data_IF_595842061871
#
_entry.id   IF_595842061871
#
_cell.length_a   1.000
_cell.length_b   1.000
_cell.length_c   1.000
_cell.angle_alpha   90.00
_cell.angle_beta   90.00
_cell.angle_gamma   90.00
#
_symmetry.space_group_name_H-M   'P 1'
#
loop_
_entity.id
_entity.type
_entity.pdbx_description
1 polymer ?
#
# COMPACT_ATOMS: atom_id res chain seq x y z
N UNK A 1 14.60 21.78 -46.71
CA UNK A 1 13.48 22.32 -45.52
C UNK A 1 12.43 22.40 -46.55
N UNK A 2 11.72 23.20 -47.43
CA UNK A 2 10.74 23.66 -48.26
C UNK A 2 9.72 22.07 -48.71
N UNK A 3 10.34 21.68 -48.83
CA UNK A 3 9.82 20.22 -49.46
C UNK A 3 8.93 18.92 -48.12
N UNK A 4 9.62 19.16 -47.28
CA UNK A 4 9.49 18.43 -46.17
C UNK A 4 8.52 19.09 -45.47
N UNK A 5 8.48 20.17 -45.31
CA UNK A 5 6.82 21.04 -44.57
C UNK A 5 5.88 20.98 -45.37
N UNK A 6 5.95 21.01 -46.47
CA UNK A 6 4.71 20.58 -47.52
C UNK A 6 4.14 18.96 -47.84
N UNK A 7 4.94 18.02 -47.07
CA UNK A 7 4.73 16.57 -46.58
C UNK A 7 4.09 16.63 -45.12
N UNK A 8 4.69 17.02 -44.70
CA UNK A 8 3.66 17.57 -42.73
C UNK A 8 2.54 18.14 -43.20
N UNK A 9 2.32 18.80 -43.75
CA UNK A 9 0.96 19.93 -43.76
C UNK A 9 -0.60 18.86 -44.35
N UNK A 10 0.34 18.23 -45.71
CA UNK A 10 -0.50 17.20 -46.38
C UNK A 10 -1.31 15.90 -45.74
N UNK A 11 -0.41 15.61 -44.76
CA UNK A 11 -0.46 14.19 -43.56
C UNK A 11 -1.53 14.63 -43.01
N UNK A 12 -1.51 16.34 -41.64
CA UNK A 12 -2.06 16.59 -40.97
C UNK A 12 -3.63 17.02 -41.87
N UNK A 13 -3.87 17.33 -42.80
CA UNK A 13 -4.67 17.58 -43.51
C UNK A 13 -5.67 16.02 -44.20
N UNK A 14 -5.23 15.04 -44.32
CA UNK A 14 -5.63 14.05 -44.40
C UNK A 14 -6.22 13.38 -42.76
N UNK A 15 -5.48 13.57 -42.01
CA UNK A 15 -5.85 13.00 -40.55
C UNK A 15 -6.91 13.80 -39.88
N UNK A 16 -6.87 15.37 -40.11
CA UNK A 16 -8.21 16.15 -40.35
C UNK A 16 -9.80 15.51 -40.58
N UNK A 17 -9.27 15.29 -41.95
CA UNK A 17 -10.43 14.81 -43.01
C UNK A 17 -11.37 13.42 -42.42
N UNK A 18 -10.39 12.68 -42.40
CA UNK A 18 -10.53 11.45 -41.71
C UNK A 18 -11.08 11.30 -40.03
N UNK A 19 -10.44 12.88 -39.21
CA UNK A 19 -11.75 12.78 -38.16
C UNK A 19 -12.76 13.28 -38.19
N UNK A 20 -13.14 14.00 -39.44
CA UNK A 20 -14.59 14.75 -39.52
C UNK A 20 -15.33 14.51 -40.35
N UNK A 21 -14.73 12.61 -41.29
CA UNK A 21 -16.06 11.26 -41.95
C UNK A 21 -16.49 10.89 -40.49
N UNK A 22 -16.03 10.55 -40.08
CA UNK A 22 -16.58 9.91 -38.73
C UNK A 22 -17.72 10.59 -37.78
N UNK A 23 -17.64 11.94 -37.90
CA UNK A 23 -18.35 12.93 -37.25
C UNK A 23 -20.09 12.97 -37.54
N UNK A 24 -20.10 11.98 -38.49
CA UNK A 24 -21.75 12.12 -39.32
C UNK A 24 -22.04 10.78 -39.44
N UNK A 25 -23.01 10.22 -38.56
CA UNK A 25 -23.99 9.64 -38.94
C UNK A 25 -23.94 8.24 -37.74
N UNK A 26 -24.42 8.05 -36.59
CA UNK A 26 -24.54 7.04 -36.00
C UNK A 26 -24.56 7.90 -34.16
N UNK A 27 -25.79 8.40 -33.85
CA UNK A 27 -25.76 8.12 -32.31
C UNK A 27 -25.53 6.71 -32.30
N UNK A 28 -25.00 5.64 -31.81
CA UNK A 28 -25.42 4.39 -31.31
C UNK A 28 -25.31 4.67 -29.94
N UNK A 29 -26.61 4.89 -30.07
CA UNK A 29 -27.80 4.42 -28.59
C UNK A 29 -26.35 3.65 -27.97
N UNK A 30 -25.39 3.44 -26.90
CA UNK A 30 -25.02 2.91 -25.52
C UNK A 30 -26.39 2.47 -25.28
N UNK A 31 -26.44 0.18 -26.40
CA UNK A 31 -27.06 -0.44 -25.47
C UNK A 31 -26.57 -0.77 -24.35
N UNK A 32 -27.53 0.02 -23.33
CA UNK A 32 -27.66 -0.42 -22.11
C UNK A 32 -27.89 -1.45 -21.77
N UNK A 33 -27.03 -2.62 -21.14
CA UNK A 33 -26.99 -4.26 -21.13
C UNK A 33 -28.28 -3.81 -20.12
N UNK A 34 -29.58 -4.96 -20.35
CA UNK A 34 -30.74 -5.28 -19.97
C UNK A 34 -30.71 -5.55 -18.65
N UNK A 35 -29.39 -6.03 -17.70
CA UNK A 35 -29.09 -5.73 -16.41
C UNK A 35 -28.06 -5.29 -16.02
N UNK A 36 -28.09 -3.32 -15.84
CA UNK A 36 -27.21 -2.89 -16.04
C UNK A 36 -25.72 -3.01 -14.45
N UNK A 37 -26.35 -3.19 -13.30
CA UNK A 37 -25.97 -3.53 -12.06
C UNK A 37 -27.16 -4.73 -11.06
N UNK A 38 -25.60 -5.72 -10.57
CA UNK A 38 -26.02 -6.94 -9.78
C UNK A 38 -25.68 -6.45 -8.48
N UNK A 39 -26.25 -6.39 -7.28
CA UNK A 39 -25.14 -6.35 -5.87
C UNK A 39 -26.54 -6.61 -4.77
N UNK A 40 -25.70 -7.66 -3.39
CA UNK A 40 -26.26 -8.43 -2.36
C UNK A 40 -25.62 -7.33 -1.14
N UNK A 41 -26.39 -7.29 -0.27
CA UNK A 41 -26.44 -7.01 0.89
C UNK A 41 -26.36 -8.05 1.52
N UNK A 42 -25.77 -8.61 2.54
CA UNK A 42 -25.94 -9.80 3.37
C UNK A 42 -25.64 -9.37 4.80
N UNK A 43 -26.58 -10.31 5.67
CA UNK A 43 -25.96 -10.24 7.38
C UNK A 43 -25.19 -11.14 7.62
N UNK A 44 -24.49 -10.75 8.59
CA UNK A 44 -23.47 -11.83 9.32
C UNK A 44 -24.46 -13.10 9.99
N UNK A 45 -23.56 -14.39 10.09
CA UNK A 45 -24.29 -15.30 10.55
C UNK A 45 -23.41 -15.58 11.84
N UNK A 46 -24.39 -15.53 13.08
CA UNK A 46 -24.50 -15.86 14.69
C UNK A 46 -25.21 -14.77 15.64
N UNK A 47 -24.71 -14.72 16.60
CA UNK A 47 -24.85 -13.77 17.54
C UNK A 47 -24.42 -12.10 17.01
N UNK A 48 -23.16 -11.78 16.36
CA UNK A 48 -22.96 -10.44 16.03
C UNK A 48 -23.73 -10.58 14.21
N UNK A 49 -25.04 -10.06 14.40
CA UNK A 49 -25.65 -9.88 12.90
C UNK A 49 -25.66 -8.75 12.50
N UNK A 50 -24.04 -7.92 12.68
CA UNK A 50 -23.94 -6.62 12.00
C UNK A 50 -24.25 -7.27 10.55
N UNK A 51 -24.59 -5.64 9.47
CA UNK A 51 -25.03 -5.81 8.40
C UNK A 51 -23.74 -5.70 7.85
N UNK A 52 -23.08 -7.02 7.21
CA UNK A 52 -22.72 -6.77 5.85
C UNK A 52 -22.54 -5.31 4.97
N UNK A 53 -21.40 -5.54 4.50
CA UNK A 53 -21.34 -4.42 3.34
C UNK A 53 -21.92 -4.82 1.97
N UNK A 54 -22.23 -3.76 1.14
CA UNK A 54 -23.34 -4.41 -0.39
C UNK A 54 -21.73 -4.85 -1.36
N UNK A 55 -22.18 -5.93 -1.67
CA UNK A 55 -21.22 -6.97 -2.79
C UNK A 55 -22.05 -6.80 -3.67
N UNK A 56 -21.44 -6.21 -5.00
CA UNK A 56 -21.60 -5.92 -6.36
C UNK A 56 -20.70 -6.99 -7.26
N UNK A 57 -21.22 -7.70 -8.02
CA UNK A 57 -21.19 -8.80 -9.21
C UNK A 57 -19.75 -8.52 -10.06
N UNK A 58 -19.23 -9.50 -10.26
CA UNK A 58 -17.75 -9.34 -10.95
C UNK A 58 -18.01 -10.23 -12.06
N UNK A 59 -17.76 -9.65 -13.55
CA UNK A 59 -17.82 -10.39 -14.90
C UNK A 59 -16.50 -11.31 -14.81
N UNK A 60 -16.28 -12.86 -15.30
CA UNK A 60 -15.64 -13.24 -15.90
C UNK A 60 -15.22 -13.21 -17.22
N UNK A 61 -13.43 -12.64 -17.76
CA UNK A 61 -13.54 -12.75 -18.96
C UNK A 61 -13.09 -14.12 -19.66
N UNK A 62 -12.61 -14.90 -18.64
CA UNK A 62 -12.23 -16.44 -19.12
C UNK A 62 -13.54 -17.26 -19.55
N UNK A 63 -15.05 -17.43 -18.61
CA UNK A 63 -15.83 -18.09 -18.95
C UNK A 63 -16.92 -17.29 -18.92
N UNK A 64 -17.27 -15.77 -19.04
CA UNK A 64 -18.44 -15.20 -18.87
C UNK A 64 -18.91 -15.01 -18.06
N UNK A 65 -18.87 -15.72 -16.80
CA UNK A 65 -19.82 -15.92 -15.63
C UNK A 65 -19.85 -14.65 -14.96
N UNK A 66 -20.80 -14.28 -14.27
CA UNK A 66 -20.49 -13.40 -12.95
C UNK A 66 -20.53 -13.85 -11.72
N UNK A 67 -19.36 -13.00 -10.83
CA UNK A 67 -19.48 -13.66 -9.76
C UNK A 67 -19.49 -12.79 -8.52
N UNK A 68 -20.64 -13.66 -7.55
CA UNK A 68 -20.58 -13.01 -5.91
C UNK A 68 -19.66 -12.95 -5.06
N UNK A 69 -18.22 -12.80 -4.83
CA UNK A 69 -16.98 -13.11 -3.37
C UNK A 69 -17.98 -12.69 -2.21
N UNK A 70 -18.55 -13.28 -1.93
CA UNK A 70 -19.04 -13.43 -0.24
C UNK A 70 -18.05 -13.18 0.95
N UNK A 71 -18.07 -12.60 1.83
CA UNK A 71 -17.67 -12.73 2.81
C UNK A 71 -17.60 -14.01 3.60
N UNK A 72 -16.90 -14.41 4.33
CA UNK A 72 -17.04 -15.52 5.15
C UNK A 72 -17.48 -16.09 6.57
N UNK A 73 -18.47 -14.49 6.81
CA UNK A 73 -19.26 -14.92 7.51
C UNK A 73 -21.61 -14.45 6.76
N UNK A 74 -20.97 -14.29 5.54
CA UNK A 74 -22.06 -14.21 5.03
C UNK A 74 -23.19 -15.27 5.18
N UNK A 75 -24.84 -15.31 5.84
CA UNK A 75 -25.71 -15.60 5.71
C UNK A 75 -26.61 -15.59 4.87
N UNK A 76 -26.58 -17.02 3.75
CA UNK A 76 -27.03 -16.97 2.32
C UNK A 76 -28.87 -17.00 2.36
N UNK A 77 -29.22 -17.35 3.40
CA UNK A 77 -30.32 -17.48 3.75
C UNK A 77 -31.37 -16.10 3.93
N UNK A 78 -30.64 -14.91 3.82
CA UNK A 78 -31.52 -13.73 4.54
C UNK A 78 -30.42 -12.82 3.44
N UNK A 79 -30.51 -12.46 2.27
CA UNK A 79 -29.84 -11.63 1.44
C UNK A 79 -30.66 -10.75 0.76
N UNK A 80 -30.36 -9.51 0.97
CA UNK A 80 -31.19 -8.31 0.15
C UNK A 80 -30.51 -8.54 -1.45
N UNK A 81 -31.25 -8.07 -2.46
CA UNK A 81 -30.95 -8.31 -3.75
C UNK A 81 -31.02 -6.64 -4.48
N UNK A 82 -30.24 -5.85 -4.96
CA UNK A 82 -30.26 -4.89 -5.61
C UNK A 82 -29.62 -4.87 -7.21
N UNK A 83 -30.49 -3.79 -8.07
CA UNK A 83 -30.21 -4.23 -9.59
C UNK A 83 -31.08 -3.08 -10.09
N UNK A 84 -30.41 -2.91 -11.05
CA UNK A 84 -30.65 -1.66 -11.95
C UNK A 84 -30.89 -2.56 -12.93
N UNK A 85 -32.48 -2.89 -13.90
CA UNK A 85 -32.90 -3.59 -14.94
C UNK A 85 -33.44 -2.53 -15.57
N UNK A 86 -33.98 -2.84 -17.22
CA UNK A 86 -34.77 -2.84 -18.03
C UNK A 86 -36.07 -2.85 -17.94
N UNK A 87 -35.96 -4.73 -17.35
CA UNK A 87 -37.28 -5.48 -17.12
C UNK A 87 -37.18 -5.89 -15.78
N UNK A 88 -38.32 -6.59 -15.80
CA UNK A 88 -38.21 -7.99 -15.02
C UNK A 88 -36.90 -9.23 -14.48
N UNK A 89 -36.72 -8.80 -13.07
CA UNK A 89 -35.42 -9.79 -13.44
C UNK A 89 -36.11 -10.79 -12.62
N UNK A 90 -36.07 -12.22 -13.24
CA UNK A 90 -35.92 -13.61 -13.21
C UNK A 90 -34.62 -14.53 -12.72
N UNK A 91 -34.87 -15.26 -11.33
CA UNK A 91 -34.14 -16.22 -11.35
C UNK A 91 -34.57 -17.59 -11.26
N UNK A 92 -34.06 -18.26 -12.13
CA UNK A 92 -34.52 -19.51 -12.11
C UNK A 92 -35.95 -19.44 -12.28
N UNK A 93 -36.41 -18.92 -12.76
CA UNK A 93 -38.26 -18.56 -13.05
C UNK A 93 -39.19 -17.73 -11.84
N UNK A 94 -38.39 -17.72 -10.92
CA UNK A 94 -38.68 -16.95 -9.83
C UNK A 94 -38.44 -15.54 -9.77
N UNK A 95 -39.34 -14.50 -10.00
CA UNK A 95 -39.25 -13.30 -9.79
C UNK A 95 -38.46 -12.57 -8.66
N UNK A 96 -37.66 -11.45 -8.99
CA UNK A 96 -36.88 -11.14 -7.83
C UNK A 96 -36.95 -9.57 -7.90
N UNK A 97 -37.74 -8.89 -6.82
CA UNK A 97 -37.64 -7.56 -6.61
C UNK A 97 -36.08 -6.94 -5.74
N UNK A 98 -35.92 -5.68 -6.26
CA UNK A 98 -35.14 -4.49 -5.59
C UNK A 98 -35.56 -4.22 -4.89
N UNK A 99 -34.23 -4.30 -3.49
CA UNK A 99 -34.57 -4.46 -2.21
C UNK A 99 -34.97 -5.41 -1.52
N UNK A 100 -35.77 -6.37 -2.16
CA UNK A 100 -36.26 -7.62 -1.33
C UNK A 100 -35.22 -8.57 -0.67
N UNK A 101 -35.82 -9.16 0.86
CA UNK A 101 -34.82 -10.40 1.01
C UNK A 101 -34.91 -11.69 0.17
N UNK A 102 -34.15 -12.43 -0.25
CA UNK A 102 -34.49 -13.94 -0.89
C UNK A 102 -33.53 -15.03 0.26
N UNK A 103 -33.66 -16.07 0.10
CA UNK A 103 -32.92 -17.43 0.76
C UNK A 103 -32.38 -18.06 -0.41
N UNK A 104 -32.66 -17.73 -1.73
CA UNK A 104 -32.69 -18.89 -2.81
C UNK A 104 -31.41 -18.83 -3.11
N UNK A 105 -30.07 -18.47 -3.13
CA UNK A 105 -28.44 -18.74 -3.26
C UNK A 105 -27.82 -19.42 -2.10
N UNK A 106 -26.84 -19.97 -2.86
CA UNK A 106 -26.15 -21.01 -2.39
C UNK A 106 -24.86 -20.75 -2.42
N UNK A 107 -23.42 -20.83 -1.23
CA UNK A 107 -22.44 -21.33 -1.62
C UNK A 107 -22.16 -22.33 -2.76
N UNK A 108 -21.15 -22.09 -3.33
CA UNK A 108 -20.63 -22.63 -4.93
C UNK A 108 -21.77 -23.04 -5.66
N UNK A 109 -23.32 -22.46 -5.40
CA UNK A 109 -24.48 -22.28 -6.30
C UNK A 109 -24.29 -21.52 -7.57
N UNK A 110 -24.92 -22.23 -8.81
CA UNK A 110 -24.79 -21.33 -9.84
C UNK A 110 -26.19 -20.80 -10.22
N UNK A 111 -26.68 -19.91 -10.40
CA UNK A 111 -27.84 -19.30 -11.05
C UNK A 111 -27.90 -18.21 -12.15
N UNK A 112 -29.25 -18.57 -12.95
CA UNK A 112 -29.43 -18.08 -13.97
C UNK A 112 -30.61 -16.61 -13.83
N UNK A 113 -29.98 -15.32 -13.86
CA UNK A 113 -30.73 -14.15 -14.28
C UNK A 113 -31.26 -14.16 -15.22
N UNK A 114 -32.23 -13.64 -15.41
CA UNK A 114 -32.84 -13.31 -16.84
C UNK A 114 -33.62 -12.00 -16.79
N UNK A 115 -33.48 -11.43 -17.94
CA UNK A 115 -34.14 -9.90 -17.93
C UNK A 115 -34.84 -10.03 -19.65
N UNK A 116 -35.61 -9.93 -19.97
CA UNK A 116 -36.37 -10.26 -21.14
C UNK A 116 -35.81 -11.49 -21.98
N UNK A 117 -34.92 -11.36 -22.89
CA UNK A 117 -34.44 -12.67 -23.76
C UNK A 117 -32.67 -12.45 -22.87
N UNK A 118 -32.31 -11.39 -22.51
CA UNK A 118 -30.70 -11.74 -21.81
C UNK A 118 -31.31 -13.03 -20.81
N UNK A 119 -29.64 -13.52 -20.75
CA UNK A 119 -29.47 -14.16 -19.62
C UNK A 119 -27.77 -14.00 -18.68
N UNK A 120 -27.82 -14.06 -17.63
CA UNK A 120 -26.55 -13.82 -16.90
C UNK A 120 -26.54 -15.12 -15.78
N UNK A 121 -25.47 -15.74 -15.75
CA UNK A 121 -25.19 -17.03 -14.98
C UNK A 121 -24.37 -16.24 -14.11
N UNK A 122 -24.71 -16.32 -12.81
CA UNK A 122 -24.14 -15.87 -12.04
C UNK A 122 -24.06 -16.90 -10.67
N UNK A 123 -22.56 -16.95 -10.29
CA UNK A 123 -21.92 -17.78 -9.40
C UNK A 123 -21.79 -17.56 -7.74
N UNK A 124 -22.02 -17.80 -6.91
CA UNK A 124 -22.09 -17.28 -5.54
C UNK A 124 -21.14 -18.41 -4.51
N UNK A 125 -20.36 -17.65 -4.26
CA UNK A 125 -19.01 -17.79 -3.51
C UNK A 125 -18.39 -17.57 -2.24
N UNK A 126 -18.49 -17.70 -1.06
CA UNK A 126 -18.60 -17.41 -0.02
C UNK A 126 -16.62 -17.93 0.45
N UNK A 127 -16.34 -16.93 0.92
CA UNK A 127 -14.70 -16.94 1.31
C UNK A 127 -14.85 -17.87 3.10
N UNK A 128 -13.91 -18.36 3.05
CA UNK A 128 -14.10 -19.61 3.84
C UNK A 128 -13.04 -19.28 5.50
N UNK A 129 -12.92 -18.01 5.83
CA UNK A 129 -11.98 -17.94 7.20
C UNK A 129 -11.16 -16.66 7.28
N UNK A 130 -11.50 -15.93 6.30
CA UNK A 130 -10.16 -14.62 5.95
C UNK A 130 -11.27 -13.76 6.93
N UNK A 131 -10.93 -12.79 7.27
CA UNK A 131 -11.26 -11.71 7.88
C UNK A 131 -11.65 -10.74 6.62
N UNK A 132 -12.60 -9.66 6.75
CA UNK A 132 -12.97 -8.80 5.36
C UNK A 132 -13.34 -7.39 5.93
N UNK A 133 -12.61 -6.78 4.66
CA UNK A 133 -12.20 -5.24 5.21
C UNK A 133 -13.16 -4.69 4.35
N UNK A 134 -14.23 -3.80 4.22
CA UNK A 134 -14.56 -3.10 3.25
C UNK A 134 -14.71 -1.35 3.36
N UNK A 135 -14.28 -1.05 2.41
CA UNK A 135 -13.78 0.35 1.91
C UNK A 135 -14.70 1.20 1.44
N UNK A 136 -15.59 2.19 1.73
CA UNK A 136 -16.24 2.78 0.68
C UNK A 136 -15.36 4.72 0.82
N UNK A 137 -15.28 4.97 -0.71
CA UNK A 137 -14.94 6.32 -0.96
C UNK A 137 -16.03 7.12 -1.64
N UNK A 138 -15.92 8.49 -0.99
CA UNK A 138 -16.57 9.36 -1.69
C UNK A 138 -16.78 9.35 -3.49
N UNK A 139 -17.63 9.81 -3.88
CA UNK A 139 -17.98 9.44 -5.43
C UNK A 139 -16.60 10.18 -6.02
N UNK A 140 -16.27 9.21 -6.99
CA UNK A 140 -14.73 9.72 -7.77
C UNK A 140 -13.51 9.63 -7.07
N UNK A 141 -13.62 9.38 -5.17
CA UNK A 141 -12.43 9.07 -4.71
C UNK A 141 -11.72 8.18 -5.17
N UNK A 142 -11.99 7.01 -5.98
CA UNK A 142 -10.99 6.20 -5.82
C UNK A 142 -9.91 6.70 -7.23
N UNK A 143 -10.90 7.13 -8.15
CA UNK A 143 -10.57 7.82 -9.47
C UNK A 143 -9.73 8.84 -9.05
N UNK A 144 -9.11 9.72 -8.52
CA UNK A 144 -8.67 10.52 -7.77
C UNK A 144 -7.57 10.21 -7.06
N UNK A 145 -7.58 8.76 -6.09
CA UNK A 145 -6.46 8.17 -5.93
C UNK A 145 -5.15 7.59 -6.85
N UNK A 146 -6.10 6.85 -7.69
CA UNK A 146 -5.64 6.45 -8.90
C UNK A 146 -4.97 7.24 -9.99
N UNK A 147 -5.19 8.44 -10.43
CA UNK A 147 -4.64 9.37 -11.01
C UNK A 147 -3.83 10.09 -10.46
N UNK A 148 -3.50 10.05 -8.91
CA UNK A 148 -2.28 11.17 -8.47
C UNK A 148 -1.99 10.01 -6.88
N UNK A 149 -1.44 9.08 -6.78
CA UNK A 149 -0.88 8.01 -5.83
C UNK A 149 -0.73 8.74 -4.61
N UNK A 150 -0.14 9.77 -4.91
CA UNK A 150 0.06 10.61 -2.96
C UNK A 150 -1.28 11.50 -2.52
N UNK A 151 -2.02 11.77 -4.00
CA UNK A 151 -3.41 12.54 -3.02
C UNK A 151 -3.95 11.67 -2.05
N UNK A 152 -4.56 11.97 -0.55
CA UNK A 152 -5.03 11.81 0.48
C UNK A 152 -6.23 12.30 0.24
N UNK A 153 -7.18 10.94 -0.16
CA UNK A 153 -8.71 11.21 -0.54
C UNK A 153 -9.30 10.79 1.84
N UNK A 154 -10.26 11.94 1.34
CA UNK A 154 -10.93 12.08 2.70
C UNK A 154 -12.37 11.44 2.58
N UNK A 155 -13.33 11.56 3.86
CA UNK A 155 -14.23 10.68 3.74
C UNK A 155 -14.65 9.23 3.09
N UNK A 156 -13.81 8.82 3.39
CA UNK A 156 -13.47 7.08 3.22
C UNK A 156 -14.28 6.76 4.65
N UNK A 157 -15.21 5.59 4.62
CA UNK A 157 -15.51 4.60 5.59
C UNK A 157 -14.74 3.41 5.55
N UNK A 158 -14.74 3.09 6.11
CA UNK A 158 -14.41 1.93 6.64
C UNK A 158 -15.31 0.73 7.81
N UNK A 159 -15.29 -0.59 7.14
CA UNK A 159 -15.98 -1.73 7.94
C UNK A 159 -14.75 -2.85 8.17
N UNK A 160 -14.23 -2.89 9.29
CA UNK A 160 -13.27 -4.44 9.41
C UNK A 160 -14.18 -5.15 10.28
N UNK A 161 -14.20 -6.44 9.74
CA UNK A 161 -14.84 -7.61 10.46
C UNK A 161 -13.83 -8.80 10.57
N UNK A 162 -13.50 -9.16 11.68
CA UNK A 162 -12.81 -9.91 12.21
C UNK A 162 -13.62 -12.03 11.42
N UNK A 163 -12.30 -12.76 11.46
CA UNK A 163 -12.16 -14.19 10.78
C UNK A 163 -13.91 -14.43 12.13
N UNK A 164 -13.83 -14.25 12.99
CA UNK A 164 -14.78 -14.60 14.18
C UNK A 164 -16.31 -13.85 14.24
N UNK A 165 -16.62 -13.00 13.64
CA UNK A 165 -17.74 -12.01 12.73
C UNK A 165 -17.97 -10.80 14.23
N UNK A 166 -16.25 -10.67 14.42
CA UNK A 166 -16.79 -9.18 14.92
C UNK A 166 -16.17 -8.14 14.62
N UNK A 167 -16.81 -7.15 14.63
CA UNK A 167 -16.50 -6.12 14.52
C UNK A 167 -15.29 -5.17 15.00
N UNK A 168 -14.35 -5.12 14.39
CA UNK A 168 -12.96 -4.21 15.01
C UNK A 168 -12.76 -2.78 14.76
N UNK A 169 -13.46 -2.52 13.54
CA UNK A 169 -13.36 -1.23 13.18
C UNK A 169 -14.68 -0.68 12.06
N UNK A 170 -15.53 0.33 12.66
CA UNK A 170 -16.21 0.79 11.57
C UNK A 170 -16.90 2.28 11.70
N UNK A 171 -15.68 2.77 11.31
CA UNK A 171 -16.05 4.39 11.04
C UNK A 171 -15.19 5.05 10.17
N UNK A 172 -15.43 6.39 10.28
CA UNK A 172 -14.62 7.19 8.59
C UNK A 172 -12.60 6.98 8.75
N UNK A 173 -12.28 6.68 7.62
CA UNK A 173 -10.94 6.97 7.76
C UNK A 173 -10.09 8.48 7.42
N UNK A 174 -8.98 8.93 8.26
CA UNK A 174 -8.55 10.08 8.43
C UNK A 174 -8.18 10.20 6.67
N UNK A 175 -7.25 9.48 6.42
CA UNK A 175 -7.43 9.34 4.90
C UNK A 175 -6.70 7.94 4.33
N UNK A 176 -7.20 7.42 2.76
CA UNK A 176 -6.81 6.89 2.02
C UNK A 176 -5.71 7.24 0.94
N UNK A 177 -4.94 6.61 0.61
CA UNK A 177 -3.90 7.21 -0.43
C UNK A 177 -3.20 5.75 -1.33
N UNK A 178 -2.67 5.98 -2.25
CA UNK A 178 -2.15 4.80 -3.08
C UNK A 178 -0.87 4.64 -2.40
N UNK A 179 -0.01 3.58 -2.52
CA UNK A 179 1.28 3.08 -2.15
C UNK A 179 1.96 2.36 -3.29
N UNK A 180 3.55 2.23 -2.27
CA UNK A 180 4.10 1.51 -3.50
C UNK A 180 5.17 2.13 -4.57
N UNK A 181 5.98 1.58 -5.15
CA UNK A 181 6.79 2.44 -6.29
C UNK A 181 6.30 1.77 -7.61
N UNK A 182 7.15 0.54 -8.03
CA UNK A 182 6.57 -0.27 -9.43
C UNK A 182 5.72 -0.95 -9.01
N UNK A 183 5.30 -1.52 -7.74
CA UNK A 183 4.09 -2.00 -7.17
C UNK A 183 2.46 -1.46 -7.95
N UNK A 184 3.08 0.18 -8.04
CA UNK A 184 1.97 0.93 -8.20
C UNK A 184 1.34 0.73 -9.84
N UNK A 185 2.16 0.36 -10.49
CA UNK A 185 2.16 0.36 -11.90
C UNK A 185 1.64 -1.52 -12.04
N UNK A 186 1.51 -2.05 -11.06
CA UNK A 186 0.45 -3.12 -11.50
C UNK A 186 -1.30 -3.02 -11.17
N UNK A 187 -2.44 -3.61 -12.05
CA UNK A 187 -4.04 -3.67 -12.35
C UNK A 187 -3.97 -3.65 -10.82
N UNK A 188 -3.62 -4.52 -9.79
CA UNK A 188 -4.05 -4.76 -8.48
C UNK A 188 -3.23 -3.31 -7.55
N UNK A 189 -3.92 -2.60 -7.35
CA UNK A 189 -3.34 -1.45 -6.54
C UNK A 189 -3.15 -1.86 -4.69
N UNK A 190 -1.95 -1.56 -4.54
CA UNK A 190 -1.82 -0.98 -2.86
C UNK A 190 -2.37 0.46 -2.40
N UNK A 191 -2.51 -0.07 -0.83
CA UNK A 191 -3.34 1.58 -0.44
C UNK A 191 -2.31 1.27 0.81
N UNK A 192 -2.32 2.63 1.48
CA UNK A 192 -1.83 3.13 2.91
C UNK A 192 -3.65 3.85 3.25
N UNK A 193 -3.84 3.25 4.33
CA UNK A 193 -4.88 3.89 4.75
C UNK A 193 -4.84 4.45 6.67
N UNK A 194 -5.01 5.33 7.29
CA UNK A 194 -4.98 5.94 8.62
C UNK A 194 -6.21 6.13 8.98
N UNK A 195 -6.48 5.34 10.35
CA UNK A 195 -7.47 5.51 10.72
C UNK A 195 -8.34 6.50 11.65
N UNK A 196 -9.47 7.36 11.73
CA UNK A 196 -9.87 8.47 12.61
C UNK A 196 -9.32 7.96 13.90
N UNK A 197 -9.69 7.16 14.19
CA UNK A 197 -8.70 6.76 15.47
C UNK A 197 -7.93 5.73 16.01
N UNK A 198 -7.34 5.47 16.55
CA UNK A 198 -6.14 4.57 16.81
C UNK A 198 -7.21 2.61 16.83
N UNK A 199 -6.98 1.95 17.01
CA UNK A 199 -8.16 0.79 16.59
C UNK A 199 -6.95 -0.50 16.58
N UNK A 200 -7.75 -1.89 17.12
CA UNK A 200 -6.59 -2.62 17.04
C UNK A 200 -7.55 -3.40 15.38
N UNK A 201 -6.88 -3.69 14.80
CA UNK A 201 -7.43 -4.98 14.17
C UNK A 201 -7.24 -6.19 13.09
N UNK A 202 -7.87 -7.15 13.22
CA UNK A 202 -7.64 -8.46 13.21
C UNK A 202 -6.45 -9.16 14.47
N UNK A 203 -6.79 -8.64 15.43
CA UNK A 203 -6.03 -9.00 16.66
C UNK A 203 -4.56 -8.23 16.13
N UNK A 204 -4.08 -7.63 15.50
CA UNK A 204 -3.08 -6.81 15.74
C UNK A 204 -3.23 -5.81 17.07
N UNK A 205 -1.40 -5.04 16.99
CA UNK A 205 -1.81 -4.32 17.95
C UNK A 205 -2.37 -2.97 17.44
N UNK A 206 -2.90 -1.86 18.58
CA UNK A 206 -3.65 -0.81 18.13
C UNK A 206 -2.68 0.10 17.53
N UNK A 207 -3.39 0.88 16.53
CA UNK A 207 -2.61 1.65 15.66
C UNK A 207 -3.60 2.47 14.78
N UNK A 208 -2.94 3.78 14.33
CA UNK A 208 -3.44 4.43 13.33
C UNK A 208 -3.15 4.00 11.88
N UNK A 209 -2.14 3.46 11.01
CA UNK A 209 -1.65 3.99 10.12
C UNK A 209 -1.49 2.20 9.67
N UNK A 210 -1.61 1.43 8.51
CA UNK A 210 -2.14 0.56 8.14
C UNK A 210 -1.52 0.35 6.46
N UNK A 211 -0.87 -0.73 6.28
CA UNK A 211 -0.36 -0.66 5.13
C UNK A 211 -1.79 -1.89 4.19
N UNK A 212 -2.39 -1.89 2.69
CA UNK A 212 -3.09 -2.61 2.18
C UNK A 212 -1.93 -3.57 0.56
N UNK A 213 -1.30 -4.42 1.35
CA UNK A 213 -0.50 -4.59 0.11
C UNK A 213 -1.36 -5.92 -1.04
N UNK A 214 -1.17 -5.20 -1.91
CA UNK A 214 -1.84 -5.69 -3.12
C UNK A 214 -1.28 -7.96 -2.91
N UNK A 215 0.00 -7.98 -3.12
CA UNK A 215 1.19 -8.94 -3.33
C UNK A 215 0.43 -9.72 -4.78
N UNK A 216 0.31 -8.61 -5.82
CA UNK A 216 -0.07 -8.89 -7.38
C UNK A 216 0.71 -9.59 -8.15
N UNK A 217 2.03 -9.33 -7.67
CA UNK A 217 3.47 -10.07 -8.16
C UNK A 217 3.82 -11.60 -8.01
N UNK A 218 3.18 -12.08 -7.42
CA UNK A 218 2.99 -13.56 -6.94
C UNK A 218 2.05 -14.60 -6.51
N UNK A 219 1.60 -15.72 -7.34
CA UNK A 219 0.82 -16.15 -7.17
C UNK A 219 0.31 -17.13 -5.98
N UNK A 220 1.15 -17.21 -5.01
CA UNK A 220 0.48 -17.64 -3.58
C UNK A 220 0.20 -16.82 -2.89
N UNK A 221 0.01 -15.01 -2.74
CA UNK A 221 -0.06 -14.09 -1.91
C UNK A 221 0.27 -14.63 -0.46
N UNK A 222 1.45 -15.07 -0.46
CA UNK A 222 2.14 -15.39 1.24
C UNK A 222 3.44 -15.09 1.44
N UNK A 223 4.03 -14.58 0.14
CA UNK A 223 5.93 -14.41 0.38
C UNK A 223 5.79 -13.51 1.21
N UNK A 224 5.03 -12.37 1.61
CA UNK A 224 5.15 -11.05 2.65
C UNK A 224 4.91 -11.66 3.79
N UNK A 225 3.74 -12.49 3.92
CA UNK A 225 3.29 -12.71 5.37
C UNK A 225 4.56 -13.84 6.10
N UNK A 226 4.81 -15.02 4.55
CA UNK A 226 5.95 -15.72 5.25
C UNK A 226 7.26 -15.04 5.59
N UNK A 227 7.81 -13.78 5.20
CA UNK A 227 8.65 -13.39 5.51
C UNK A 227 8.73 -12.33 6.77
N UNK A 228 7.85 -11.83 6.99
CA UNK A 228 7.57 -11.42 8.30
C UNK A 228 7.53 -11.97 9.50
N UNK A 229 6.95 -13.21 9.24
CA UNK A 229 6.62 -14.34 10.31
C UNK A 229 7.47 -14.95 10.59
N UNK A 230 8.83 -15.26 9.81
CA UNK A 230 9.82 -15.78 9.81
C UNK A 230 10.82 -14.58 10.64
N UNK A 231 11.00 -13.07 10.12
CA UNK A 231 11.25 -12.12 10.66
C UNK A 231 11.34 -12.09 12.21
N UNK A 232 10.11 -12.44 12.65
CA UNK A 232 9.65 -11.92 13.89
C UNK A 232 10.14 -13.00 14.80
N UNK A 233 10.13 -14.50 14.18
CA UNK A 233 9.98 -16.08 15.09
C UNK A 233 12.06 -16.15 14.85
N UNK A 234 12.76 -15.56 14.18
CA UNK A 234 14.13 -15.51 14.28
C UNK A 234 14.46 -14.22 15.35
N UNK A 235 13.76 -13.59 15.86
CA UNK A 235 13.99 -12.74 16.50
C UNK A 235 13.92 -10.86 16.32
N UNK A 236 13.24 -10.33 15.34
CA UNK A 236 13.64 -8.66 14.82
C UNK A 236 12.24 -8.85 15.12
N UNK A 237 12.48 -8.06 16.22
CA UNK A 237 11.56 -7.32 17.12
C UNK A 237 10.19 -6.16 16.45
N UNK A 238 11.04 -5.83 15.44
CA UNK A 238 10.15 -4.68 14.23
C UNK A 238 9.65 -5.72 13.33
N UNK A 239 9.56 -6.86 13.14
CA UNK A 239 8.91 -7.36 12.36
C UNK A 239 7.56 -7.29 12.01
N UNK A 240 7.06 -6.44 10.62
CA UNK A 240 5.31 -6.00 10.80
C UNK A 240 4.67 -7.24 11.02
N UNK A 241 3.47 -7.40 12.05
CA UNK A 241 2.86 -7.92 12.22
C UNK A 241 1.37 -8.18 10.41
N UNK A 242 1.08 -8.75 10.58
CA UNK A 242 -0.14 -8.72 8.98
C UNK A 242 -0.92 -10.04 9.37
N UNK A 243 -1.69 -9.43 8.51
CA UNK A 243 -3.05 -10.78 8.07
C UNK A 243 -3.32 -10.58 7.15
N UNK A 244 -3.55 -11.90 6.34
CA UNK A 244 -4.47 -11.74 5.13
C UNK A 244 -6.09 -11.61 5.03
N UNK A 245 -6.45 -10.57 4.27
CA UNK A 245 -7.93 -10.52 4.69
C UNK A 245 -8.77 -10.27 3.00
N UNK A 246 -10.31 -10.46 3.36
CA UNK A 246 -10.82 -10.17 1.92
C UNK A 246 -11.33 -8.48 1.77
N UNK A 247 -10.37 -7.89 0.89
CA UNK A 247 -10.49 -6.50 0.33
C UNK A 247 -12.26 -6.10 -0.31
N UNK A 248 -12.92 -5.26 -0.07
CA UNK A 248 -14.09 -4.81 -0.64
C UNK A 248 -13.82 -2.99 -1.21
N UNK A 249 -13.87 -2.34 -2.32
CA UNK A 249 -13.62 -0.99 -1.97
C UNK A 249 -15.05 -0.87 -2.93
N UNK A 250 -15.74 0.41 -2.68
CA UNK A 250 -17.22 0.84 -3.12
C UNK A 250 -17.89 -0.83 -3.47
N UNK A 251 -18.18 -1.57 -2.42
CA UNK A 251 -18.87 -2.72 -3.30
C UNK A 251 -17.88 -4.16 -3.79
N UNK A 252 -17.26 -3.35 -4.57
CA UNK A 252 -16.40 -4.57 -5.64
C UNK A 252 -15.52 -5.17 -4.70
N UNK A 253 -15.51 -6.61 -4.93
CA UNK A 253 -14.28 -7.34 -4.66
C UNK A 253 -12.73 -7.06 -4.87
N UNK A 254 -11.44 -6.58 -4.52
CA UNK A 254 -10.63 -6.40 -5.08
C UNK A 254 -9.74 -7.24 -4.57
N UNK A 255 -10.19 -8.97 -4.29
CA UNK A 255 -9.70 -9.98 -3.66
C UNK A 255 -8.58 -9.92 -2.59
N UNK A 256 -7.79 -10.92 -2.11
CA UNK A 256 -7.48 -10.94 -0.78
C UNK A 256 -6.13 -10.15 -1.00
N UNK A 257 -5.70 -9.38 -0.02
CA UNK A 257 -5.01 -8.09 0.15
C UNK A 257 -4.22 -9.34 1.87
N UNK A 258 -2.92 -8.53 1.81
CA UNK A 258 -2.16 -8.49 3.30
C UNK A 258 -2.54 -7.22 3.69
N UNK A 259 -2.75 -6.64 4.78
CA UNK A 259 -2.93 -5.86 5.61
C UNK A 259 -1.62 -6.29 6.60
N UNK A 260 -0.91 -4.92 6.58
CA UNK A 260 0.37 -5.11 7.67
C UNK A 260 0.33 -3.70 8.18
N UNK A 261 1.11 -3.89 9.12
CA UNK A 261 1.65 -2.24 10.49
C UNK A 261 2.33 -1.84 9.25
N UNK A 262 2.31 -0.42 9.33
CA UNK A 262 2.98 0.79 8.64
C UNK A 262 4.48 0.89 9.34
N UNK A 263 5.59 0.65 8.85
CA UNK A 263 6.90 0.78 9.66
C UNK A 263 7.17 2.28 10.25
N UNK A 264 6.79 3.01 11.01
CA UNK A 264 6.97 4.36 11.64
C UNK A 264 6.98 4.38 13.41
N UNK A 265 7.51 5.19 14.07
CA UNK A 265 7.53 5.06 15.19
C UNK A 265 6.26 5.26 16.04
N UNK A 266 6.16 4.78 16.42
CA UNK A 266 5.66 4.09 17.79
C UNK A 266 5.27 3.38 18.69
N UNK A 267 4.78 3.45 20.06
CA UNK A 267 4.92 2.20 21.18
C UNK A 267 4.58 0.69 20.43
N UNK A 268 3.89 0.40 19.72
CA UNK A 268 3.40 -0.59 18.77
C UNK A 268 4.17 -1.24 17.45
N UNK A 269 4.82 -0.67 17.19
CA UNK A 269 5.96 -0.27 16.29
C UNK A 269 7.42 -0.46 16.10
N UNK A 270 8.14 0.61 15.33
CA UNK A 270 9.30 0.94 16.19
C UNK A 270 9.42 1.66 17.56
N UNK A 271 9.29 0.75 18.56
CA UNK A 271 9.43 1.80 19.67
C UNK A 271 10.82 2.40 20.27
N UNK A 272 10.81 3.57 20.21
CA UNK A 272 11.93 3.88 20.41
C UNK A 272 11.74 5.74 20.48
N UNK A 273 12.11 6.57 20.86
CA UNK A 273 12.36 7.95 21.23
C UNK A 273 11.28 8.69 19.91
N UNK A 274 10.61 9.14 20.34
CA UNK A 274 9.76 10.09 19.19
C UNK A 274 10.35 11.62 19.17
N UNK A 275 12.05 11.92 18.47
CA UNK A 275 12.46 12.50 17.84
C UNK A 275 11.61 13.98 16.98
N UNK A 276 10.80 13.53 16.29
CA UNK A 276 9.72 14.13 15.65
C UNK A 276 8.48 15.41 16.76
N UNK A 277 7.82 14.42 17.74
CA UNK A 277 7.35 14.96 18.60
C UNK A 277 8.02 15.61 19.13
N UNK A 278 9.14 15.26 19.65
CA UNK A 278 9.96 15.92 20.39
C UNK A 278 10.64 17.84 19.94
N UNK A 279 10.63 17.15 18.61
CA UNK A 279 11.28 18.62 17.50
C UNK A 279 9.53 19.60 17.49
N UNK A 280 8.82 19.19 17.88
CA UNK A 280 7.49 19.46 17.59
C UNK A 280 7.26 20.63 18.61
N UNK A 281 7.12 19.80 19.90
CA UNK A 281 7.01 20.62 21.28
C UNK A 281 8.10 21.49 21.08
N UNK A 282 9.45 21.14 20.81
CA UNK A 282 10.44 22.29 21.47
C UNK A 282 10.27 23.65 20.45
N UNK A 283 9.41 23.62 19.29
CA UNK A 283 9.10 25.02 18.67
C UNK A 283 7.26 24.97 18.91
N UNK A 284 6.92 24.92 19.98
CA UNK A 284 5.20 25.03 20.51
C UNK A 284 4.32 24.39 19.68
N UNK A 285 4.61 22.80 19.39
CA UNK A 285 3.45 22.22 18.56
C UNK A 285 3.34 22.74 17.65
N UNK A 286 3.90 23.26 16.56
CA UNK A 286 4.05 23.99 15.24
C UNK A 286 4.24 22.76 14.33
N UNK A 287 3.76 22.08 13.25
CA UNK A 287 3.34 21.36 12.34
C UNK A 287 4.94 21.76 11.72
N UNK A 288 6.06 20.61 11.63
CA UNK A 288 7.04 20.88 11.03
C UNK A 288 7.47 21.30 9.65
N UNK A 289 6.53 20.60 9.30
CA UNK A 289 6.33 20.72 7.63
C UNK A 289 5.89 22.17 7.11
N UNK A 290 5.61 22.87 8.04
CA UNK A 290 5.23 24.32 7.67
C UNK A 290 6.66 25.27 7.61
N UNK A 291 7.94 24.63 8.02
CA UNK A 291 9.34 25.33 7.88
C UNK A 291 9.88 25.31 6.45
N UNK A 292 10.82 26.07 6.10
CA UNK A 292 11.19 26.09 4.41
C UNK A 292 12.41 24.72 4.65
N UNK A 293 12.24 24.16 3.66
CA UNK A 293 13.18 22.98 2.93
C UNK A 293 14.74 23.74 2.94
N UNK A 294 15.45 23.88 3.26
CA UNK A 294 16.83 23.93 2.77
C UNK A 294 17.93 22.64 2.64
N UNK A 295 19.38 23.28 2.17
CA UNK A 295 20.28 22.01 2.13
C UNK A 295 20.62 21.91 0.49
N UNK A 296 21.28 21.48 0.38
CA UNK A 296 22.11 21.39 -1.00
C UNK A 296 21.08 20.37 -2.19
N UNK A 297 20.36 20.89 -2.76
CA UNK A 297 19.60 20.30 -3.53
C UNK A 297 20.47 20.33 -5.07
N UNK A 298 21.21 19.49 -5.39
CA UNK A 298 21.81 19.17 -6.80
C UNK A 298 20.66 18.27 -7.43
N UNK A 299 20.48 18.71 -9.02
CA UNK A 299 19.80 17.87 -9.84
C UNK A 299 20.56 16.99 -10.23
N UNK A 300 20.41 15.61 -10.37
CA UNK A 300 21.30 14.30 -10.30
C UNK A 300 21.63 14.55 -11.88
N UNK A 301 23.04 14.86 -11.68
CA UNK A 301 23.84 14.05 -12.84
C UNK A 301 25.12 13.21 -12.84
N UNK A 302 25.26 11.98 -12.08
CA UNK A 302 26.05 11.33 -11.43
C UNK A 302 26.13 11.30 -10.11
N UNK A 303 27.25 11.42 -9.28
CA UNK A 303 27.44 10.76 -7.85
C UNK A 303 26.52 12.38 -7.19
N UNK A 304 25.79 12.16 -6.27
CA UNK A 304 25.45 13.22 -5.11
C UNK A 304 26.34 13.08 -3.82
N UNK A 305 27.63 13.33 -3.98
CA UNK A 305 28.45 13.02 -2.85
C UNK A 305 28.06 14.33 -1.47
N UNK A 306 28.13 14.12 -0.46
CA UNK A 306 27.80 14.91 0.65
C UNK A 306 26.69 15.73 0.41
N UNK A 307 25.90 15.65 -0.36
CA UNK A 307 24.14 16.08 -0.45
C UNK A 307 23.48 15.79 0.87
N UNK A 308 22.68 16.91 1.49
CA UNK A 308 21.90 16.56 2.69
C UNK A 308 21.27 17.78 2.31
N UNK A 309 20.04 17.40 3.00
CA UNK A 309 18.59 18.05 3.01
C UNK A 309 17.98 18.01 4.71
N UNK A 310 17.61 19.37 4.79
CA UNK A 310 16.99 19.98 6.17
C UNK A 310 16.05 20.74 6.12
N UNK A 311 15.04 20.78 7.18
CA UNK A 311 14.17 22.52 7.17
C UNK A 311 15.05 23.36 8.06
N UNK A 312 14.61 24.78 7.90
CA UNK A 312 14.52 25.83 8.96
C UNK A 312 14.18 25.57 10.09
N UNK A 313 14.07 24.75 10.54
CA UNK A 313 13.41 24.68 12.41
C UNK A 313 14.83 25.01 13.10
N UNK A 314 14.16 26.14 14.10
CA UNK A 314 15.32 26.72 15.25
C UNK A 314 15.28 26.42 15.98
N UNK A 315 14.39 25.26 16.65
CA UNK A 315 14.80 24.82 17.72
C UNK A 315 14.80 22.88 18.01
N UNK A 316 15.65 22.51 18.40
CA UNK A 316 15.79 21.37 19.03
C UNK A 316 15.48 20.71 20.16
N UNK A 317 15.03 19.59 20.48
CA UNK A 317 14.87 18.91 21.99
C UNK A 317 16.89 19.00 22.29
N UNK A 318 16.46 18.73 23.70
CA UNK A 318 18.16 18.85 24.31
C UNK A 318 18.71 17.48 23.80
N UNK A 319 18.23 16.62 23.24
CA UNK A 319 18.83 15.60 23.29
C UNK A 319 18.62 14.66 21.71
N UNK A 320 19.50 15.03 20.79
CA UNK A 320 18.86 14.73 19.29
C UNK A 320 19.66 13.67 18.66
N UNK A 321 20.15 12.60 19.73
CA UNK A 321 21.48 11.30 19.86
C UNK A 321 20.72 10.51 18.82
N UNK A 322 19.39 9.94 19.45
CA UNK A 322 18.53 8.94 18.77
C UNK A 322 16.80 9.50 18.56
N UNK A 323 16.40 8.98 18.29
CA UNK A 323 15.06 8.76 17.73
C UNK A 323 14.83 8.60 16.03
N UNK A 324 15.69 8.32 15.20
CA UNK A 324 15.90 8.42 13.96
C UNK A 324 15.43 7.07 13.46
N UNK A 325 14.07 6.84 12.52
CA UNK A 325 13.97 6.07 11.35
C UNK A 325 14.80 6.59 10.41
N UNK A 326 15.21 5.49 9.44
CA UNK A 326 15.97 5.87 8.15
C UNK A 326 15.39 5.36 7.27
N UNK A 327 15.35 4.77 5.90
CA UNK A 327 15.26 3.96 4.89
C UNK A 327 16.48 4.35 3.46
N UNK A 328 17.03 3.14 3.60
CA UNK A 328 17.85 3.25 2.19
C UNK A 328 16.60 3.63 1.23
N UNK A 329 17.12 4.83 -0.14
CA UNK A 329 16.19 4.75 -1.44
C UNK A 329 17.50 5.39 -2.35
N UNK A 330 16.47 4.93 -3.72
CA UNK A 330 17.32 5.07 -4.71
C UNK A 330 17.33 7.00 -4.80
N UNK A 331 18.46 7.32 -5.81
CA UNK A 331 18.63 8.78 -5.98
C UNK A 331 17.12 9.93 -6.41
N UNK A 332 16.82 9.13 -7.70
CA UNK A 332 15.61 9.92 -7.88
C UNK A 332 14.30 10.12 -6.92
N UNK A 333 14.14 8.80 -5.92
CA UNK A 333 13.33 9.10 -5.01
C UNK A 333 13.68 9.66 -3.74
N UNK A 334 15.35 9.81 -3.21
CA UNK A 334 15.57 10.84 -2.63
C UNK A 334 15.36 12.40 -2.78
N UNK A 335 15.15 12.89 -4.09
CA UNK A 335 15.04 13.92 -4.28
C UNK A 335 13.57 14.40 -3.88
N UNK A 336 12.78 13.63 -4.05
CA UNK A 336 11.26 13.88 -4.18
C UNK A 336 10.66 13.87 -2.24
N UNK A 337 11.76 13.31 -1.52
CA UNK A 337 11.76 13.05 -0.06
C UNK A 337 12.19 14.39 0.48
N UNK A 338 11.26 14.22 2.05
CA UNK A 338 11.83 16.08 3.01
C UNK A 338 12.95 16.13 3.08
N UNK A 339 13.55 15.43 4.32
CA UNK A 339 14.93 15.29 4.40
C UNK A 339 15.57 13.65 4.69
N UNK A 340 17.46 14.37 4.28
CA UNK A 340 18.17 12.78 4.14
C UNK A 340 19.58 13.43 3.80
N UNK A 341 20.36 12.63 3.45
CA UNK A 341 21.95 12.56 3.21
C UNK A 341 22.21 12.16 2.54
N UNK A 342 23.30 11.86 1.22
CA UNK A 342 24.57 10.96 1.18
C UNK A 342 25.50 11.03 1.40
N UNK A 343 25.78 9.42 1.54
CA UNK A 343 27.29 9.29 1.79
C UNK A 343 28.24 8.99 0.98
N UNK A 344 29.81 9.12 1.58
CA UNK A 344 30.53 9.10 0.59
C UNK A 344 30.87 7.79 -0.91
N UNK A 345 29.93 6.66 -0.51
CA UNK A 345 29.92 5.49 -1.24
C UNK A 345 28.63 6.03 -2.03
N UNK A 346 28.05 7.24 -2.05
CA UNK A 346 27.36 7.72 -2.76
C UNK A 346 25.41 7.01 -2.35
N UNK A 347 25.46 6.27 -1.11
CA UNK A 347 24.07 5.40 -0.86
C UNK A 347 23.24 6.49 -0.25
N UNK A 348 22.32 7.08 -1.20
CA UNK A 348 20.86 8.03 -0.33
C UNK A 348 20.49 7.39 0.76
N UNK A 349 20.52 8.41 1.62
CA UNK A 349 19.48 7.66 3.44
C UNK A 349 18.78 8.53 3.49
N UNK A 350 17.30 8.23 3.67
CA UNK A 350 16.26 9.20 3.89
C UNK A 350 16.00 9.29 5.37
N UNK A 351 15.81 10.25 5.61
CA UNK A 351 15.03 10.26 7.03
C UNK A 351 13.74 9.98 6.81
N UNK A 352 13.04 9.15 7.53
CA UNK A 352 11.59 8.85 7.74
C UNK A 352 10.62 9.20 8.89
N UNK A 353 11.74 9.41 10.15
CA UNK A 353 11.38 10.34 11.23
C UNK A 353 12.85 10.79 11.96
N UNK A 354 12.74 12.24 12.61
CA UNK A 354 11.76 12.82 12.04
C UNK A 354 11.70 13.16 10.45
N UNK A 355 10.77 13.37 9.46
CA UNK A 355 10.06 13.66 8.29
C UNK A 355 10.97 14.45 8.13
N UNK A 356 10.70 16.20 8.75
CA UNK A 356 11.53 16.93 8.83
C UNK A 356 12.27 17.37 10.10
N UNK A 357 13.69 17.10 9.16
CA UNK A 357 14.63 17.24 10.18
C UNK A 357 15.27 18.67 10.43
N UNK A 358 15.58 18.88 11.31
CA UNK A 358 16.25 20.28 11.57
C UNK A 358 18.11 20.18 11.35
N UNK A 359 18.81 21.07 10.72
CA UNK A 359 20.08 20.93 9.82
C UNK A 359 20.78 20.20 11.05
N UNK A 360 20.77 20.65 12.66
CA UNK A 360 21.76 19.81 13.52
C UNK A 360 21.39 18.23 13.37
N UNK A 361 19.93 17.94 13.41
CA UNK A 361 19.78 16.56 13.35
C UNK A 361 20.66 15.73 12.13
N UNK A 362 20.15 16.34 10.91
CA UNK A 362 20.67 16.03 9.49
C UNK A 362 22.13 15.62 9.68
N UNK A 363 23.01 16.65 10.16
CA UNK A 363 23.96 16.46 10.15
C UNK A 363 24.53 15.56 11.29
N UNK A 364 24.35 15.15 12.39
CA UNK A 364 24.00 14.59 13.55
C UNK A 364 24.49 12.72 12.86
N UNK A 365 23.03 12.68 12.41
CA UNK A 365 23.02 11.40 12.02
C UNK A 365 23.34 10.83 10.54
N UNK A 366 23.68 11.98 9.66
CA UNK A 366 24.69 11.72 8.63
C UNK A 366 26.43 11.27 9.08
N UNK A 367 26.62 12.16 10.03
CA UNK A 367 28.06 11.95 11.00
C UNK A 367 28.11 10.35 10.87
N UNK A 368 26.96 10.29 12.01
CA UNK A 368 27.36 8.72 12.68
C UNK A 368 27.20 7.91 11.50
N UNK A 369 26.50 8.16 10.58
CA UNK A 369 26.02 7.05 9.78
C UNK A 369 27.25 7.09 8.60
N UNK A 370 28.07 8.02 8.39
CA UNK A 370 29.74 8.23 7.83
C UNK A 370 30.28 7.35 8.41
N UNK A 371 30.49 7.43 9.66
CA UNK A 371 31.69 7.06 10.71
C UNK A 371 31.29 5.35 10.82
N UNK A 372 30.01 5.29 10.28
CA UNK A 372 29.82 3.76 10.35
C UNK A 372 30.32 3.14 8.88
N UNK A 373 29.97 3.56 7.92
CA UNK A 373 30.73 3.66 6.41
C UNK A 373 32.02 3.37 6.65
N UNK A 374 32.87 4.31 6.90
CA UNK A 374 34.34 4.53 7.31
C UNK A 374 35.02 3.51 7.69
N UNK A 375 34.72 2.72 8.76
CA UNK A 375 34.78 1.61 9.12
C UNK A 375 34.40 0.51 9.02
N UNK A 376 33.52 0.38 8.01
CA UNK A 376 32.69 -0.60 7.18
C UNK A 376 34.06 -1.11 6.00
N UNK A 377 34.37 -0.51 5.23
CA UNK A 377 34.82 -0.04 3.50
C UNK A 377 36.42 -0.06 4.55
N UNK A 378 37.00 0.23 5.58
CA UNK A 378 38.49 0.43 5.89
C UNK A 378 38.79 -1.02 5.83
N UNK A 379 40.38 -1.11 5.22
CA UNK A 379 41.29 -2.35 4.97
C UNK A 379 41.60 -2.92 6.55
N UNK A 380 41.91 -2.36 7.66
CA UNK A 380 41.99 -2.72 8.68
C UNK A 380 40.50 -2.57 9.72
N UNK A 381 39.46 -2.36 9.42
CA UNK A 381 37.93 -2.41 10.23
C UNK A 381 37.98 -1.50 11.05
N UNK A 382 38.71 -0.62 10.76
CA UNK A 382 38.66 0.60 11.99
C UNK A 382 38.07 2.31 10.99
N UNK A 383 37.85 2.48 11.33
CA UNK A 383 37.68 4.07 10.99
C UNK A 383 39.06 5.33 11.37
N UNK A 384 38.59 6.32 11.04
CA UNK A 384 40.21 7.47 11.44
C UNK A 384 40.02 7.86 13.13
N UNK A 385 39.01 7.11 13.88
CA UNK A 385 38.23 7.44 15.47
C UNK A 385 39.18 6.43 16.25
N UNK A 386 39.17 5.52 15.35
CA UNK A 386 39.78 3.86 16.04
C UNK A 386 38.28 2.86 16.99
N UNK A 387 37.47 3.72 15.87
CA UNK A 387 36.06 2.60 16.15
C UNK A 387 36.16 1.66 14.91
N UNK A 388 35.03 0.61 15.12
CA UNK A 388 34.88 -0.73 14.58
C UNK A 388 33.61 -0.40 14.17
N UNK A 389 33.28 -0.83 13.17
CA UNK A 389 31.35 -1.46 12.30
C UNK A 389 30.45 -1.55 13.81
N UNK A 390 31.08 -2.68 14.54
CA UNK A 390 30.43 -2.87 15.17
C UNK A 390 30.19 -2.00 16.92
N UNK A 391 31.15 -0.98 16.58
CA UNK A 391 30.51 0.07 17.78
C UNK A 391 29.52 1.05 17.48
N UNK A 392 29.02 0.83 15.99
CA UNK A 392 27.69 1.46 15.41
C UNK A 392 26.56 1.12 15.38
N UNK A 393 27.06 -0.37 15.13
CA UNK A 393 25.85 -0.89 14.71
C UNK A 393 25.15 -2.27 15.90
N UNK A 394 23.91 -2.73 15.84
CA UNK A 394 23.48 -4.01 16.00
C UNK A 394 23.83 -5.42 15.34
N UNK A 395 25.05 -6.00 15.59
CA UNK A 395 25.89 -6.88 14.63
C UNK A 395 24.57 -8.04 14.24
N UNK A 396 23.91 -8.17 15.35
CA UNK A 396 22.89 -9.37 15.59
C UNK A 396 21.51 -8.95 14.60
N UNK A 397 21.48 -7.69 14.56
CA UNK A 397 20.32 -7.42 14.28
C UNK A 397 20.38 -7.64 12.51
N UNK A 398 21.26 -7.04 12.07
CA UNK A 398 21.84 -7.29 11.03
C UNK A 398 22.30 -8.43 10.14
N UNK A 399 22.67 -9.09 11.04
CA UNK A 399 23.03 -10.53 10.28
C UNK A 399 21.87 -11.43 10.22
N UNK A 400 20.35 -10.92 11.40
CA UNK A 400 19.30 -11.43 10.90
C UNK A 400 18.31 -11.17 9.88
N UNK A 401 18.82 -9.39 9.35
CA UNK A 401 18.48 -9.20 8.09
C UNK A 401 18.71 -9.54 7.38
N UNK A 402 20.36 -9.53 7.04
CA UNK A 402 20.53 -10.41 6.04
C UNK A 402 20.45 -11.52 5.62
N UNK A 403 20.01 -12.54 6.88
CA UNK A 403 19.76 -13.53 6.56
C UNK A 403 18.43 -13.85 5.96
N UNK A 404 17.26 -12.99 6.00
CA UNK A 404 15.74 -12.95 5.47
C UNK A 404 16.27 -12.47 4.45
N UNK A 405 16.82 -11.40 4.50
CA UNK A 405 16.95 -10.95 2.76
C UNK A 405 17.61 -11.96 1.57
N UNK A 406 18.68 -12.76 2.43
CA UNK A 406 19.17 -13.55 1.39
C UNK A 406 18.46 -15.08 0.95
N UNK A 407 17.43 -15.31 2.24
CA UNK A 407 16.62 -16.32 2.15
C UNK A 407 15.54 -16.34 1.41
N UNK A 408 15.09 -14.73 1.46
CA UNK A 408 13.95 -14.49 0.47
C UNK A 408 14.44 -14.48 -1.01
N UNK A 409 15.56 -14.34 -1.26
CA UNK A 409 15.96 -13.64 -2.39
C UNK A 409 15.58 -12.29 -2.54
N UNK A 410 15.18 -11.42 -1.54
CA UNK A 410 15.25 -10.11 -1.77
C UNK A 410 15.80 -9.04 -2.86
N UNK A 411 15.85 -9.23 -4.10
CA UNK A 411 17.26 -7.98 -4.81
C UNK A 411 16.77 -7.03 -4.21
N UNK A 412 15.74 -6.45 -4.21
CA UNK A 412 15.54 -5.03 -3.48
C UNK A 412 16.19 -3.94 -2.59
N UNK A 413 16.88 -5.08 -1.87
CA UNK A 413 17.36 -5.04 -0.38
C UNK A 413 18.33 -3.92 -0.19
N UNK A 414 19.20 -3.67 -1.62
CA UNK A 414 20.16 -2.74 -1.70
C UNK A 414 19.82 -1.46 -2.05
N UNK A 415 18.53 -1.33 -2.27
CA UNK A 415 18.25 -0.19 -3.90
C UNK A 415 17.29 0.55 -2.99
N UNK A 416 16.14 -0.10 -2.04
CA UNK A 416 15.27 0.55 -1.36
C UNK A 416 14.45 0.14 -0.69
N UNK A 417 13.69 0.51 0.15
CA UNK A 417 12.94 0.10 1.40
C UNK A 417 13.37 -0.67 2.37
N UNK A 418 14.81 -0.38 2.32
CA UNK A 418 15.43 -1.38 3.77
C UNK A 418 15.32 0.15 4.73
N UNK A 419 14.73 -0.76 5.51
CA UNK A 419 14.58 0.42 7.22
C UNK A 419 15.82 0.33 8.39
N UNK A 420 16.06 1.43 8.63
CA UNK A 420 16.77 0.99 10.26
C UNK A 420 16.32 2.27 10.66
N UNK A 421 16.97 1.70 12.27
CA UNK A 421 16.66 3.07 13.59
C UNK A 421 17.59 2.87 14.45
N UNK A 422 17.71 3.99 14.77
CA UNK A 422 18.80 4.54 15.79
C UNK A 422 17.79 5.11 17.19
N UNK A 423 18.21 4.33 18.07
CA UNK A 423 17.77 5.66 19.82
C UNK A 423 18.40 5.91 20.04
N UNK A 424 18.05 6.61 21.54
CA UNK A 424 18.70 7.32 22.53
C UNK A 424 19.52 6.73 22.91
N UNK A 425 20.55 6.85 23.54
CA UNK A 425 21.71 6.17 23.97
C UNK A 425 22.81 5.06 23.58
N UNK A 426 21.78 4.28 23.02
CA UNK A 426 22.49 2.77 22.26
C UNK A 426 23.05 3.03 20.76
N UNK A 427 24.31 3.06 21.62
CA UNK A 427 25.21 3.09 20.68
C UNK A 427 25.02 1.86 19.45
N UNK A 428 24.10 1.29 19.75
CA UNK A 428 24.43 -0.07 18.90
C UNK A 428 23.13 -0.61 17.99
N UNK A 429 22.38 0.55 18.04
CA UNK A 429 21.06 -0.05 17.52
C UNK A 429 20.54 0.42 15.44
N UNK A 430 21.38 0.75 14.76
CA UNK A 430 20.33 0.56 13.60
C UNK A 430 20.14 -0.71 12.94
N UNK A 431 18.38 -1.07 13.40
CA UNK A 431 18.21 -2.66 12.82
C UNK A 431 17.42 -2.22 11.21
N UNK A 432 17.24 -3.59 10.48
CA UNK A 432 16.73 -3.15 9.64
C UNK A 432 15.36 -3.92 9.57
N UNK A 433 14.42 -2.66 9.39
CA UNK A 433 13.25 -3.03 9.34
C UNK A 433 12.99 -4.05 7.34
N UNK A 434 12.34 -5.67 7.67
CA UNK A 434 11.90 -5.76 6.65
C UNK A 434 11.47 -4.46 5.70
N UNK A 435 11.59 -5.12 4.02
CA UNK A 435 11.11 -3.91 3.12
C UNK A 435 9.60 -4.83 2.43
N UNK A 436 8.77 -3.80 2.55
CA UNK A 436 6.92 -4.01 2.66
C UNK A 436 7.19 -4.35 1.56
N UNK A 437 8.16 -4.41 0.15
CA UNK A 437 8.26 -5.20 -1.00
C UNK A 437 9.13 -6.19 -0.89
N UNK A 438 8.86 -7.07 -0.72
CA UNK A 438 9.23 -8.07 -1.43
C UNK A 438 8.79 -8.53 -3.24
N UNK A 439 9.62 -7.89 -4.25
CA UNK A 439 9.21 -7.50 -5.49
C UNK A 439 9.05 -8.96 -6.07
N UNK A 440 8.28 -9.15 -6.34
CA UNK A 440 8.05 -10.84 -7.12
C UNK A 440 9.35 -11.02 -8.03
N UNK A 441 9.92 -12.32 -7.45
CA UNK A 441 10.97 -12.22 -8.24
C UNK A 441 10.01 -12.59 -9.98
N UNK A 442 11.12 -12.00 -10.80
CA UNK A 442 10.64 -12.45 -12.01
C UNK A 442 10.56 -13.92 -12.49
N UNK A 443 9.79 -14.61 -13.08
CA UNK A 443 9.36 -15.79 -13.20
C UNK A 443 10.41 -16.11 -14.04
N UNK A 444 11.26 -17.32 -12.75
CA UNK A 444 12.42 -17.98 -13.84
C UNK A 444 12.08 -18.47 -15.45
N UNK A 445 12.77 -17.67 -16.17
CA UNK A 445 12.50 -18.67 -17.87
C UNK A 445 13.16 -19.81 -17.20
N UNK A 446 12.26 -20.70 -17.89
CA UNK A 446 13.05 -22.20 -18.12
C UNK A 446 14.56 -21.71 -18.51
N UNK A 447 15.61 -21.70 -17.46
CA UNK A 447 16.99 -22.05 -18.46
C UNK A 447 17.32 -23.56 -17.85
N UNK A 448 17.38 -24.26 -18.86
CA UNK A 448 17.62 -25.53 -19.39
C UNK A 448 19.11 -25.35 -18.24
N UNK A 449 19.20 -26.48 -16.70
CA UNK A 449 20.07 -26.78 -16.19
C UNK A 449 20.74 -27.78 -17.28
N UNK A 450 22.15 -27.36 -18.60
CA UNK A 450 22.82 -28.47 -18.69
C UNK A 450 24.13 -28.98 -17.52
#
# INVERSE_FOLDING_TARGET
MKKVLKSAAAILLVLTLAFSAFAIGGVFAEETEPLSSFAVSAKGSGADSAALGTVSWWKSDVDGKYYMFMPSKSDLSSITVWFTAADDVMCDGVKLESGAQTGMFANGGEFVLTVGDAKYTVVFLNSSKLPTMFINTPEGGLDRIHADKSHKEKGCTMLAINSNGKVDYDAELASMKGRGNSTWGYPKKPYNIKLGSKAKLFGMEKAKSWCLIANHGENSLLRNQLVYTLGGEIGMKESPDCRSIDLYINGEYQGVYLITEKVEINKNRVDIFDLEEATEDANGGVDLSTFSPLGVRTRFSGYLENTQKWYDIPNNPENITGGYLLELDFSERYEAEASGFVTKKSQSVVIKSPEYASQAQVEYISRYWQEFEDALYSSDGYNDLGKKMSDYIDVTSFARAYFIQEWSSNWDVGLSSAFFYKDLDSWQQARFGISTSVSAMPTARETEWI
#
